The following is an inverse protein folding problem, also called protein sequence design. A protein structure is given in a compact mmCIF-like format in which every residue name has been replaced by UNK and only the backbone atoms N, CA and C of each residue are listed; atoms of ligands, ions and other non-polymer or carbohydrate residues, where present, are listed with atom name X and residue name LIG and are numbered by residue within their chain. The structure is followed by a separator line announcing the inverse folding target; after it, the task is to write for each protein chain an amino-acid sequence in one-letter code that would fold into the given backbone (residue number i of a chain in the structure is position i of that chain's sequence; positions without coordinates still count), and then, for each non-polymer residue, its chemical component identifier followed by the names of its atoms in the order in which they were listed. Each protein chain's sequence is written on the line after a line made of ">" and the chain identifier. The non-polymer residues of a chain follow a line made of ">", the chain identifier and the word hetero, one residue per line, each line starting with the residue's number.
data_IF_188196375998
#
_entry.id   IF_188196375998
#
_cell.length_a   1.000
_cell.length_b   1.000
_cell.length_c   1.000
_cell.angle_alpha   90.00
_cell.angle_beta   90.00
_cell.angle_gamma   90.00
#
_symmetry.space_group_name_H-M   'P 1'
#
loop_
_entity.id
_entity.type
_entity.pdbx_description
1 polymer ?
#
# COMPACT_ATOMS: atom_id res chain seq x y z
N UNK A 1 11.87 8.18 11.80
CA UNK A 1 10.85 7.45 11.86
C UNK A 1 10.62 7.01 10.51
N UNK A 2 11.05 5.34 10.45
CA UNK A 2 10.77 4.71 9.48
C UNK A 2 9.88 4.22 9.03
N UNK A 3 9.54 4.57 7.33
CA UNK A 3 8.47 4.20 7.00
C UNK A 3 8.32 2.56 6.39
N UNK A 4 7.45 1.53 6.39
CA UNK A 4 7.69 0.38 5.71
C UNK A 4 6.48 0.27 4.90
N UNK A 5 6.70 0.14 3.35
CA UNK A 5 5.38 -0.29 2.99
C UNK A 5 5.80 -1.46 2.11
N UNK A 6 4.64 -2.59 2.03
CA UNK A 6 4.92 -3.54 1.39
C UNK A 6 4.20 -3.26 0.20
N UNK A 7 4.59 -4.09 -1.05
CA UNK A 7 4.13 -3.52 -2.31
C UNK A 7 3.40 -5.53 -2.62
N UNK A 8 1.82 -5.46 -3.32
CA UNK A 8 1.85 -7.10 -3.99
C UNK A 8 1.28 -6.92 -5.60
N UNK A 9 1.64 -7.95 -6.58
CA UNK A 9 1.70 -7.43 -7.70
C UNK A 9 0.05 -8.04 -8.35
N UNK A 10 -0.52 -7.23 -9.08
CA UNK A 10 -1.99 -7.77 -9.14
C UNK A 10 -1.73 -8.05 -10.70
N UNK A 11 -1.68 -9.38 -11.19
CA UNK A 11 -1.48 -9.73 -12.82
C UNK A 11 -3.29 -9.78 -13.56
N UNK A 12 -3.02 -9.09 -14.58
CA UNK A 12 -3.88 -9.56 -15.78
C UNK A 12 -3.43 -11.03 -16.01
N UNK A 13 -5.01 -11.35 -16.76
CA UNK A 13 -5.49 -12.65 -17.42
C UNK A 13 -4.23 -13.19 -18.05
N UNK A 14 -3.29 -12.84 -18.27
CA UNK A 14 -1.77 -13.20 -19.56
C UNK A 14 -0.76 -13.31 -18.27
N UNK A 15 -0.86 -13.12 -16.87
CA UNK A 15 0.11 -13.39 -15.96
C UNK A 15 1.04 -12.11 -15.80
N UNK A 16 0.94 -11.08 -16.73
CA UNK A 16 1.24 -9.86 -16.66
C UNK A 16 1.05 -9.14 -15.76
N UNK A 17 1.92 -8.20 -14.79
CA UNK A 17 1.76 -7.10 -13.75
C UNK A 17 1.13 -6.11 -14.35
N UNK A 18 -0.68 -5.59 -13.86
CA UNK A 18 -1.28 -4.48 -14.48
C UNK A 18 -1.31 -3.53 -13.35
N UNK A 19 -0.88 -3.55 -11.99
CA UNK A 19 -0.64 -2.54 -10.77
C UNK A 19 -0.31 -3.66 -10.04
N UNK A 20 -0.15 -2.84 -8.90
CA UNK A 20 0.67 -2.95 -7.38
C UNK A 20 -0.91 -2.57 -6.41
N UNK A 21 -0.84 -3.50 -5.55
CA UNK A 21 -1.75 -3.47 -4.13
C UNK A 21 -0.44 -2.73 -3.04
N UNK A 22 -0.68 -1.84 -2.77
CA UNK A 22 -0.05 -1.17 -1.35
C UNK A 22 -0.51 -1.39 -0.26
N UNK A 23 0.30 -2.01 1.03
CA UNK A 23 0.31 -2.58 1.94
C UNK A 23 1.33 -2.19 3.18
N UNK A 24 0.35 -1.15 4.21
CA UNK A 24 1.24 -1.04 5.28
C UNK A 24 1.95 -2.26 6.29
N UNK A 25 3.14 -1.27 6.79
CA UNK A 25 3.63 -2.40 7.49
C UNK A 25 4.09 -1.00 8.18
N UNK A 26 4.25 -1.43 9.60
CA UNK A 26 5.29 -0.94 10.76
C UNK A 26 6.55 -1.83 11.22
N UNK A 27 6.88 -2.29 10.41
CA UNK A 27 8.07 -3.39 10.48
C UNK A 27 9.15 -4.25 9.41
N UNK A 28 10.07 -4.45 10.02
CA UNK A 28 10.32 -5.42 8.62
C UNK A 28 10.02 -6.93 8.68
N UNK A 29 9.13 -7.55 9.73
CA UNK A 29 8.58 -8.23 9.54
C UNK A 29 7.76 -8.73 8.76
N UNK A 30 7.45 -7.47 8.06
CA UNK A 30 6.63 -7.69 6.64
C UNK A 30 4.78 -8.65 6.70
N UNK A 31 4.12 -7.82 8.42
CA UNK A 31 3.16 -8.55 9.00
C UNK A 31 2.18 -7.20 9.07
N UNK A 32 0.84 -7.85 9.03
CA UNK A 32 0.04 -6.82 9.67
C UNK A 32 -0.08 -6.75 10.68
N UNK A 33 -0.11 -5.56 11.62
CA UNK A 33 0.63 -4.99 12.72
C UNK A 33 -0.60 -4.60 13.59
N UNK A 34 -2.09 -5.27 13.28
CA UNK A 34 -3.44 -5.41 13.88
C UNK A 34 -3.96 -4.45 14.26
N UNK A 35 -3.51 -3.21 13.62
CA UNK A 35 -3.70 -1.95 14.02
C UNK A 35 -5.11 -1.87 13.35
N UNK A 36 -5.92 -0.59 13.70
CA UNK A 36 -6.86 -0.55 12.90
C UNK A 36 -7.09 0.00 11.33
N UNK A 37 -7.80 -0.43 10.47
CA UNK A 37 -7.86 -0.40 9.37
C UNK A 37 -7.84 0.90 8.38
N UNK A 38 -8.41 1.96 9.19
CA UNK A 38 -8.53 3.30 8.91
C UNK A 38 -7.18 3.85 9.24
N UNK A 39 -6.82 3.59 10.85
CA UNK A 39 -5.56 4.75 10.57
C UNK A 39 -4.33 3.98 9.99
N UNK A 40 -4.59 2.49 9.39
CA UNK A 40 -3.39 2.22 8.60
C UNK A 40 -3.70 2.30 7.30
N UNK A 41 -4.58 2.46 6.84
CA UNK A 41 -5.03 2.98 5.54
C UNK A 41 -4.30 4.54 5.72
N UNK A 42 -4.97 5.77 6.43
CA UNK A 42 -4.39 7.25 6.41
C UNK A 42 -3.16 7.46 6.86
N UNK A 43 -2.69 6.53 7.43
CA UNK A 43 -1.58 6.57 7.66
C UNK A 43 -0.18 5.95 6.00
N UNK A 44 -0.52 4.89 5.28
CA UNK A 44 -0.12 4.59 4.26
C UNK A 44 -0.89 5.82 2.98
N UNK A 45 -1.61 6.56 3.07
CA UNK A 45 -1.97 7.40 2.12
C UNK A 45 -0.89 8.23 2.83
N UNK A 46 -0.95 9.06 3.96
CA UNK A 46 -0.07 9.98 3.96
C UNK A 46 1.40 10.14 3.88
N UNK A 47 1.94 8.66 3.86
CA UNK A 47 3.03 8.56 4.12
C UNK A 47 3.41 8.44 2.79
N UNK A 48 2.62 7.70 1.79
CA UNK A 48 3.26 7.81 0.36
C UNK A 48 2.93 9.03 -0.61
N UNK A 49 1.74 9.86 -0.09
CA UNK A 49 2.23 11.37 -0.71
C UNK A 49 3.28 11.99 0.15
N UNK A 50 3.53 11.95 1.21
CA UNK A 50 4.60 12.54 1.73
C UNK A 50 6.25 12.20 1.42
N UNK A 51 6.52 10.78 1.50
CA UNK A 51 7.76 10.17 1.29
C UNK A 51 7.80 10.17 -0.52
N UNK A 52 7.54 9.33 -0.83
CA UNK A 52 7.75 8.29 -2.34
C UNK A 52 6.75 8.80 -3.20
N UNK A 53 7.26 9.12 -4.45
CA UNK A 53 6.76 9.19 -5.82
C UNK A 53 6.21 8.07 -5.85
N UNK A 54 5.29 7.58 -5.58
CA UNK A 54 4.11 5.95 -5.86
C UNK A 54 5.07 5.08 -6.91
N UNK A 55 5.46 6.10 -8.58
CA UNK A 55 6.23 5.49 -9.26
C UNK A 55 7.47 4.63 -9.29
N UNK A 56 8.21 4.86 -7.91
CA UNK A 56 9.73 3.91 -7.99
C UNK A 56 9.39 2.82 -7.45
N UNK A 57 8.02 2.43 -6.62
CA UNK A 57 7.88 1.39 -5.90
C UNK A 57 6.62 0.78 -6.50
N UNK A 58 5.98 1.11 -7.54
CA UNK A 58 5.16 0.64 -8.38
C UNK A 58 5.96 0.15 -9.75
N UNK A 59 6.61 0.69 -10.02
CA UNK A 59 8.22 0.43 -11.52
C UNK A 59 6.58 1.55 -12.56
N UNK A 60 6.18 2.43 -11.96
CA UNK A 60 5.82 2.87 -12.81
C UNK A 60 3.80 2.35 -13.08
N UNK A 61 3.53 1.78 -12.49
CA UNK A 61 2.15 0.66 -12.76
C UNK A 61 1.16 1.64 -11.54
N UNK A 62 0.11 1.53 -11.60
CA UNK A 62 -0.82 1.75 -11.10
C UNK A 62 -0.89 1.27 -9.52
N UNK A 63 -0.82 2.06 -8.52
CA UNK A 63 -1.14 1.53 -6.68
C UNK A 63 -2.25 1.94 -6.57
N UNK A 64 -2.52 0.76 -5.88
CA UNK A 64 -4.01 0.06 -5.55
C UNK A 64 -3.68 0.47 -4.12
N UNK A 65 -4.55 1.14 -2.92
CA UNK A 65 -4.78 0.97 -1.30
C UNK A 65 -6.27 0.40 -0.97
N UNK A 66 -6.41 -0.65 -0.24
CA UNK A 66 -7.59 -1.23 0.09
C UNK A 66 -8.12 -0.12 0.94
N UNK A 67 -9.40 0.41 1.32
CA UNK A 67 -9.93 1.16 1.94
C UNK A 67 -11.39 0.12 2.96
N UNK A 68 -11.45 0.04 4.07
CA UNK A 68 -11.76 -0.48 4.98
C UNK A 68 -13.22 0.52 5.04
N UNK A 69 -14.69 -0.44 5.08
CA UNK A 69 -15.95 0.35 5.05
C UNK A 69 -16.15 1.55 5.95
N UNK A 70 -15.56 1.31 6.80
CA UNK A 70 -15.10 2.77 8.04
C UNK A 70 -14.31 3.86 7.50
N UNK A 71 -14.43 3.92 6.49
CA UNK A 71 -13.44 4.82 5.49
C UNK A 71 -14.53 5.36 4.64
N UNK A 72 -15.27 4.42 4.36
CA UNK A 72 -16.18 5.21 2.71
C UNK A 72 -17.76 5.82 3.09
N UNK A 73 -17.44 6.30 4.88
CA UNK A 73 -18.64 7.41 5.45
C UNK A 73 -18.54 8.46 4.33
#
# INVERSE_FOLDING_TARGET
>A
MSVFVARQAILNRNQNVAAYELLFRDSPENCFPGVSDGQATARLIMENQLNLGTRHITSGKKALINIGPESLK
#
